data_IF_231386893612
#
_entry.id   IF_231386893612
#
_cell.length_a   1.000
_cell.length_b   1.000
_cell.length_c   1.000
_cell.angle_alpha   90.00
_cell.angle_beta   90.00
_cell.angle_gamma   90.00
#
_symmetry.space_group_name_H-M   'P 1'
#
loop_
_entity.id
_entity.type
_entity.pdbx_description
1 polymer ?
#
# COMPACT_ATOMS: atom_id res chain seq x y z
N UNK A 1 13.41 -4.60 -7.55
CA UNK A 1 12.54 -5.56 -7.30
C UNK A 1 11.27 -5.51 -7.05
N UNK A 2 11.02 -4.66 -6.18
CA UNK A 2 9.69 -4.13 -5.49
C UNK A 2 8.84 -3.57 -6.69
N UNK A 3 9.49 -2.81 -7.70
CA UNK A 3 9.22 -2.08 -8.57
C UNK A 3 8.56 -2.83 -9.96
N UNK A 4 9.43 -4.21 -10.27
CA UNK A 4 9.16 -4.69 -10.81
C UNK A 4 8.11 -6.00 -10.63
N UNK A 5 7.67 -6.14 -9.32
CA UNK A 5 6.96 -6.82 -9.14
C UNK A 5 5.42 -5.81 -8.74
N UNK A 6 4.95 -4.92 -8.69
CA UNK A 6 4.15 -3.87 -9.02
C UNK A 6 3.62 -3.75 -10.12
N UNK A 7 4.37 -3.97 -11.45
CA UNK A 7 4.08 -3.72 -12.92
C UNK A 7 3.90 -5.48 -13.27
N UNK A 8 4.03 -5.97 -13.17
CA UNK A 8 3.43 -7.46 -13.17
C UNK A 8 2.20 -7.76 -12.79
N UNK A 9 1.59 -8.87 -13.56
CA UNK A 9 0.16 -9.54 -13.41
C UNK A 9 -0.23 -10.16 -11.92
N UNK A 10 0.91 -10.40 -10.93
CA UNK A 10 0.58 -10.70 -9.61
C UNK A 10 0.37 -9.27 -9.14
N UNK A 11 1.33 -8.17 -9.29
CA UNK A 11 1.04 -6.56 -9.08
C UNK A 11 -0.67 -6.72 -9.27
N UNK A 12 -1.27 -6.34 -10.55
CA UNK A 12 -2.48 -5.84 -11.23
C UNK A 12 -3.38 -6.56 -10.44
N UNK A 13 -3.28 -7.89 -9.92
CA UNK A 13 -4.24 -8.64 -9.17
C UNK A 13 -4.45 -8.50 -7.77
N UNK A 14 -3.20 -7.95 -7.19
CA UNK A 14 -3.33 -7.36 -5.56
C UNK A 14 -3.91 -6.16 -5.78
N UNK A 15 -3.46 -5.65 -6.93
CA UNK A 15 -4.84 -4.08 -6.79
C UNK A 15 -5.80 -4.34 -6.99
N UNK A 16 -6.33 -5.03 -7.92
CA UNK A 16 -8.20 -5.45 -8.26
C UNK A 16 -8.40 -5.76 -6.84
N UNK A 17 -7.32 -6.54 -6.01
CA UNK A 17 -8.17 -7.11 -5.09
C UNK A 17 -8.24 -6.38 -3.71
N UNK A 18 -7.55 -4.98 -3.84
CA UNK A 18 -7.65 -3.78 -2.91
C UNK A 18 -8.82 -2.77 -3.00
N UNK A 19 -9.09 -2.90 -4.11
CA UNK A 19 -10.27 -2.15 -4.40
C UNK A 19 -11.70 -2.67 -4.07
N UNK A 20 -12.14 -4.10 -5.09
CA UNK A 20 -13.08 -4.77 -4.28
C UNK A 20 -12.67 -6.53 -4.67
N UNK A 21 -12.74 -6.94 -3.70
CA UNK A 21 -12.28 -8.47 -3.39
C UNK A 21 -13.62 -9.21 -4.11
N UNK A 22 -14.63 -8.76 -4.50
CA UNK A 22 -15.70 -9.14 -4.78
C UNK A 22 -15.91 -9.47 -5.93
N UNK A 23 -15.74 -8.29 -6.98
CA UNK A 23 -15.68 -7.76 -8.13
C UNK A 23 -13.94 -8.99 -8.84
N UNK A 24 -13.26 -8.43 -8.21
CA UNK A 24 -11.69 -9.65 -8.32
C UNK A 24 -12.23 -11.34 -8.34
N UNK A 25 -13.43 -11.73 -7.77
CA UNK A 25 -13.59 -13.11 -7.79
C UNK A 25 -14.62 -13.54 -8.66
N UNK A 26 -15.56 -11.92 -9.28
CA UNK A 26 -16.17 -12.47 -10.67
C UNK A 26 -15.48 -12.87 -11.49
N UNK A 27 -14.21 -11.78 -11.54
CA UNK A 27 -13.30 -12.03 -12.83
C UNK A 27 -12.49 -13.40 -13.06
N UNK A 28 -12.62 -14.11 -11.93
CA UNK A 28 -11.98 -15.17 -12.10
C UNK A 28 -10.73 -15.23 -11.09
N UNK A 29 -10.01 -14.54 -10.09
CA UNK A 29 -8.91 -14.40 -9.57
C UNK A 29 -8.86 -14.80 -8.15
N UNK A 30 -8.25 -15.88 -8.11
CA UNK A 30 -8.31 -16.92 -6.68
C UNK A 30 -7.98 -16.02 -5.40
N UNK A 31 -8.45 -15.07 -4.87
CA UNK A 31 -7.91 -14.68 -3.59
C UNK A 31 -6.91 -14.91 -2.50
N UNK A 32 -7.52 -16.93 -2.09
CA UNK A 32 -6.62 -17.36 -1.53
C UNK A 32 -5.32 -17.46 -1.82
N UNK A 33 -4.76 -18.29 -3.17
CA UNK A 33 -3.79 -18.03 -3.18
C UNK A 33 -3.13 -16.59 -3.62
N UNK A 34 -3.26 -15.69 -3.70
CA UNK A 34 -3.25 -14.19 -4.01
C UNK A 34 -2.80 -13.67 -2.59
N UNK A 35 -3.70 -13.98 -1.30
CA UNK A 35 -3.51 -13.22 -0.49
C UNK A 35 -2.67 -13.84 0.35
N UNK A 36 -2.28 -15.52 0.15
CA UNK A 36 -1.28 -16.30 0.93
C UNK A 36 0.52 -15.54 -0.12
N UNK A 37 0.00 -15.45 -1.25
CA UNK A 37 1.45 -15.20 -1.63
C UNK A 37 1.87 -13.55 -1.52
N UNK A 38 0.78 -12.94 -1.26
CA UNK A 38 1.12 -11.26 -0.26
C UNK A 38 1.76 -11.47 0.95
N UNK A 39 1.40 -12.40 1.89
CA UNK A 39 1.48 -12.76 2.95
C UNK A 39 2.72 -13.44 2.89
N UNK A 40 3.59 -14.38 2.48
CA UNK A 40 4.30 -14.91 2.28
C UNK A 40 5.40 -13.99 1.94
N UNK A 41 5.04 -13.33 0.78
CA UNK A 41 6.21 -12.25 0.76
C UNK A 41 6.71 -11.91 1.72
N UNK A 42 5.05 -10.92 2.84
CA UNK A 42 5.91 -10.00 3.71
C UNK A 42 6.60 -10.79 4.90
N UNK A 43 5.90 -11.71 5.38
CA UNK A 43 6.70 -12.52 6.37
C UNK A 43 7.88 -13.02 6.06
N UNK A 44 8.38 -13.44 5.13
CA UNK A 44 9.76 -13.63 4.15
C UNK A 44 10.98 -12.40 4.64
N UNK A 45 10.28 -11.17 4.45
CA UNK A 45 11.22 -9.58 4.10
C UNK A 45 11.21 -9.55 6.10
N UNK A 46 9.98 -9.72 6.46
CA UNK A 46 9.72 -9.54 8.18
C UNK A 46 10.53 -10.58 8.46
N UNK A 47 10.92 -11.65 8.51
CA UNK A 47 11.29 -12.95 8.79
C UNK A 47 13.30 -12.67 8.65
N UNK A 48 13.76 -12.15 7.55
CA UNK A 48 15.07 -12.01 7.56
C UNK A 48 15.45 -10.40 8.15
N UNK A 49 14.71 -9.43 7.81
CA UNK A 49 14.74 -8.10 8.83
C UNK A 49 14.95 -8.42 10.46
N UNK A 50 14.18 -9.04 10.82
CA UNK A 50 14.44 -9.92 12.36
C UNK A 50 15.51 -10.71 12.12
N UNK A 51 16.00 -11.51 11.28
CA UNK A 51 17.16 -12.33 11.83
C UNK A 51 18.42 -11.36 11.81
N UNK A 52 18.31 -10.60 10.95
CA UNK A 52 19.55 -9.90 11.06
C UNK A 52 19.58 -8.66 12.29
N UNK A 53 18.41 -8.66 12.74
CA UNK A 53 18.23 -7.67 13.58
C UNK A 53 19.05 -8.47 15.17
N UNK A 54 18.66 -10.36 15.22
CA UNK A 54 18.94 -10.46 16.40
C UNK A 54 20.22 -11.11 16.38
N UNK A 55 20.53 -11.09 15.11
CA UNK A 55 22.13 -11.39 15.28
C UNK A 55 23.03 -10.07 15.67
N UNK A 56 22.44 -8.39 15.25
CA UNK A 56 23.41 -7.12 15.65
C UNK A 56 23.05 -6.97 16.91
N UNK A 57 21.98 -7.28 17.85
CA UNK A 57 21.66 -7.32 18.92
C UNK A 57 22.54 -8.38 20.49
N UNK A 58 22.60 -9.43 19.63
CA UNK A 58 23.50 -10.41 20.36
C UNK A 58 22.46 -11.47 21.41
N UNK A 59 22.04 -10.52 22.22
CA UNK A 59 21.07 -10.74 22.67
C UNK A 59 19.54 -10.39 22.96
N UNK A 60 18.89 -11.04 23.05
CA UNK A 60 17.22 -10.92 22.89
C UNK A 60 16.60 -10.54 24.33
N UNK A 61 16.29 -9.47 25.02
CA UNK A 61 15.84 -9.31 25.86
C UNK A 61 14.17 -8.62 25.57
N UNK A 62 13.18 -8.86 26.26
CA UNK A 62 11.73 -8.43 26.19
C UNK A 62 11.78 -6.64 26.42
N UNK A 63 12.71 -5.97 26.66
CA UNK A 63 13.18 -4.61 27.04
C UNK A 63 13.68 -3.72 25.89
N UNK A 64 14.53 -4.89 24.52
CA UNK A 64 14.46 -4.53 23.62
C UNK A 64 13.53 -4.17 22.71
N UNK A 65 12.16 -4.68 23.16
CA UNK A 65 10.43 -4.61 22.18
C UNK A 65 9.97 -3.80 23.03
N UNK A 66 10.47 -2.67 23.14
CA UNK A 66 9.40 -1.53 24.00
C UNK A 66 8.36 -0.55 23.32
N UNK A 67 7.40 -0.36 23.58
CA UNK A 67 6.46 0.62 22.75
C UNK A 67 7.24 1.51 22.26
N UNK A 68 8.00 1.72 22.86
CA UNK A 68 8.94 3.11 22.22
C UNK A 68 9.66 2.31 20.38
N UNK A 69 9.88 1.74 20.32
CA UNK A 69 10.50 1.14 19.53
C UNK A 69 9.68 0.48 18.44
N UNK A 70 8.30 0.05 18.67
CA UNK A 70 7.31 -0.19 17.71
C UNK A 70 6.94 0.68 17.32
N UNK A 71 6.38 1.13 18.05
CA UNK A 71 5.63 3.53 17.34
C UNK A 71 6.98 4.27 16.74
N UNK A 72 8.15 4.32 17.21
CA UNK A 72 9.58 4.29 16.16
C UNK A 72 9.25 4.16 14.52
N UNK A 73 9.25 2.53 14.80
CA UNK A 73 9.10 2.28 13.24
C UNK A 73 7.74 2.35 12.48
N UNK A 74 6.83 2.32 13.03
CA UNK A 74 5.51 2.82 12.84
C UNK A 74 5.62 4.03 12.29
N UNK A 75 5.84 5.36 13.02
CA UNK A 75 6.05 6.85 12.41
C UNK A 75 7.09 6.85 11.41
N UNK A 76 8.08 5.81 10.93
CA UNK A 76 9.01 5.88 9.69
C UNK A 76 8.32 5.74 8.68
N UNK A 77 7.20 4.14 8.98
CA UNK A 77 6.59 4.20 7.66
C UNK A 77 5.37 5.05 7.61
N UNK A 78 4.41 5.77 8.23
CA UNK A 78 3.41 6.74 8.56
C UNK A 78 4.27 7.55 7.97
N UNK A 79 5.22 8.23 8.26
CA UNK A 79 6.27 9.22 7.85
C UNK A 79 6.04 9.00 6.55
N UNK A 80 6.70 8.07 5.73
CA UNK A 80 7.06 7.86 4.48
C UNK A 80 5.68 7.41 3.77
N UNK A 81 4.63 7.01 4.21
CA UNK A 81 3.68 7.09 3.54
C UNK A 81 3.26 5.41 3.25
N UNK A 82 2.23 4.89 3.38
CA UNK A 82 2.05 2.79 3.18
C UNK A 82 2.10 2.61 1.92
N UNK A 83 2.19 3.42 0.88
CA UNK A 83 1.99 3.20 -0.33
C UNK A 83 2.97 3.24 -1.45
N UNK A 84 4.05 4.09 -0.85
CA UNK A 84 5.28 4.77 -0.98
C UNK A 84 6.53 4.30 -0.65
N UNK A 85 7.74 3.17 -1.90
CA UNK A 85 8.61 2.69 -1.55
C UNK A 85 9.51 3.98 -1.17
N UNK A 86 9.59 5.17 -2.17
CA UNK A 86 10.76 5.76 -1.89
C UNK A 86 10.14 7.18 -0.36
N UNK A 87 9.50 7.05 -0.54
CA UNK A 87 8.81 7.80 0.51
C UNK A 87 9.14 7.33 1.92
N UNK A 88 8.75 5.81 2.52
CA UNK A 88 9.20 5.14 3.59
C UNK A 88 10.58 5.17 3.66
N UNK A 89 11.36 5.02 2.51
CA UNK A 89 13.12 5.32 2.66
C UNK A 89 13.86 6.62 2.99
N UNK A 90 13.19 8.03 2.82
CA UNK A 90 13.47 9.30 3.17
C UNK A 90 12.84 9.38 4.76
N UNK A 91 11.50 8.63 4.60
CA UNK A 91 10.93 8.94 6.20
C UNK A 91 11.45 8.05 7.36
N UNK A 92 12.43 6.80 7.29
CA UNK A 92 13.16 6.19 8.02
C UNK A 92 14.63 7.21 7.89
N UNK A 93 15.19 7.83 6.60
CA UNK A 93 16.62 8.56 7.17
C UNK A 93 15.93 10.01 7.85
N UNK A 94 14.91 10.60 7.82
CA UNK A 94 14.71 11.59 7.98
C UNK A 94 14.03 11.52 9.81
N UNK A 95 14.11 10.39 10.39
CA UNK A 95 13.12 10.03 11.66
C UNK A 95 14.46 9.47 12.44
N UNK A 96 15.73 9.13 11.27
CA UNK A 96 16.80 8.34 12.33
C UNK A 96 17.89 9.83 12.62
N UNK A 97 18.01 10.87 11.69
CA UNK A 97 18.57 12.08 11.82
C UNK A 97 17.88 13.20 12.52
N UNK A 98 16.68 13.50 12.33
CA UNK A 98 16.08 14.41 13.57
C UNK A 98 16.25 14.13 15.27
N UNK A 99 16.09 12.72 15.74
CA UNK A 99 16.20 12.62 16.76
C UNK A 99 17.94 12.46 17.34
N UNK A 100 18.23 12.53 16.62
CA UNK A 100 19.98 11.97 16.62
C UNK A 100 20.88 13.35 16.93
N UNK A 101 19.79 14.26 16.61
CA UNK A 101 20.59 15.98 16.71
C UNK A 101 19.32 16.05 18.18
N UNK A 102 18.35 15.91 18.61
CA UNK A 102 17.32 16.15 19.55
C UNK A 102 17.77 15.32 21.01
N UNK A 103 18.99 14.61 20.85
CA UNK A 103 19.26 13.53 21.77
C UNK A 103 18.99 14.31 23.13
N UNK A 104 19.48 15.53 23.41
CA UNK A 104 19.47 16.31 24.43
C UNK A 104 17.56 16.35 25.24
N UNK A 105 16.76 15.93 24.41
CA UNK A 105 15.72 16.26 25.21
C UNK A 105 14.96 14.91 24.85
N UNK A 106 15.80 13.78 25.32
CA UNK A 106 15.33 12.21 25.77
C UNK A 106 14.02 12.25 26.47
N UNK A 107 13.73 12.92 27.29
CA UNK A 107 12.01 12.87 27.82
C UNK A 107 10.62 12.64 27.31
N UNK A 108 11.01 13.60 26.15
CA UNK A 108 9.81 14.37 25.09
C UNK A 108 9.77 13.38 24.10
N UNK A 109 10.45 12.06 24.06
CA UNK A 109 10.95 11.36 22.64
C UNK A 109 9.34 10.37 22.15
N UNK A 110 8.19 10.37 23.23
CA UNK A 110 7.09 9.68 22.99
C UNK A 110 6.19 10.53 22.29
N UNK A 111 6.04 11.86 23.05
CA UNK A 111 5.27 13.64 22.68
C UNK A 111 5.52 13.91 21.28
N UNK A 112 7.02 13.31 21.06
CA UNK A 112 7.52 13.75 19.36
C UNK A 112 6.93 13.14 18.41
N UNK A 113 6.92 11.60 18.65
CA UNK A 113 6.37 10.32 17.64
C UNK A 113 5.16 10.37 17.75
N UNK A 114 4.41 11.18 18.41
CA UNK A 114 3.13 11.46 18.30
C UNK A 114 2.51 12.57 17.73
N UNK A 115 3.41 13.32 18.29
CA UNK A 115 3.06 14.52 17.54
C UNK A 115 3.58 14.13 16.12
N UNK A 116 4.24 14.15 15.74
CA UNK A 116 4.39 13.21 14.16
C UNK A 116 3.74 12.76 13.83
N UNK A 117 2.63 11.73 14.07
CA UNK A 117 1.92 11.25 13.52
C UNK A 117 0.61 12.03 13.40
N UNK A 118 0.30 12.46 14.33
CA UNK A 118 -1.14 13.32 13.89
C UNK A 118 -0.72 14.61 13.00
N UNK A 119 0.41 15.36 13.19
CA UNK A 119 0.65 16.30 12.79
C UNK A 119 1.06 15.64 10.77
N UNK A 120 1.09 14.47 10.45
CA UNK A 120 1.08 13.89 9.22
C UNK A 120 -0.23 13.27 8.69
N UNK A 121 -0.92 12.58 9.62
CA UNK A 121 -2.50 12.46 9.33
C UNK A 121 -3.09 13.97 8.95
N UNK A 122 -2.68 14.75 9.48
CA UNK A 122 -3.60 15.87 9.10
C UNK A 122 -2.96 16.78 7.71
N UNK A 123 -1.67 16.97 7.69
CA UNK A 123 -1.62 17.29 6.26
C UNK A 123 -1.57 16.85 5.13
N UNK A 124 -1.30 15.40 4.98
CA UNK A 124 -1.47 13.83 4.05
C UNK A 124 -1.08 12.92 4.49
N UNK A 125 -2.54 12.17 3.81
CA UNK A 125 -2.65 10.38 4.78
C UNK A 125 -1.93 10.01 3.63
N UNK A 126 -1.84 10.47 2.74
CA UNK A 126 -1.24 9.50 1.54
C UNK A 126 0.40 9.64 1.58
N UNK A 127 1.39 10.10 2.64
CA UNK A 127 2.64 10.30 2.86
C UNK A 127 3.55 11.59 2.10
N UNK A 128 4.86 11.39 2.34
CA UNK A 128 5.66 12.81 1.88
C UNK A 128 5.73 12.51 0.10
N UNK A 129 5.63 11.24 -0.55
CA UNK A 129 5.53 10.86 -1.81
C UNK A 129 3.91 9.79 -1.89
N UNK A 130 3.17 10.54 -2.48
CA UNK A 130 1.62 9.62 -2.78
C UNK A 130 2.02 9.04 -3.49
N UNK A 131 1.80 7.65 -3.85
CA UNK A 131 1.91 6.56 -4.85
C UNK A 131 0.93 6.83 -5.53
N UNK A 132 2.01 6.62 -7.14
CA UNK A 132 1.34 6.92 -8.58
C UNK A 132 0.16 5.99 -8.23
N UNK A 133 -1.34 6.88 -8.21
CA UNK A 133 -2.29 6.09 -8.39
C UNK A 133 -2.72 5.62 -9.58
N UNK A 134 -2.77 4.15 -10.22
CA UNK A 134 -2.46 4.30 -11.57
C UNK A 134 -4.03 4.29 -11.71
N UNK A 135 -4.70 5.05 -12.63
CA UNK A 135 -6.10 5.60 -13.27
C UNK A 135 -5.89 4.64 -14.32
N UNK A 136 -6.88 3.49 -14.24
CA UNK A 136 -7.29 2.54 -15.67
C UNK A 136 -8.37 3.81 -16.73
N UNK A 137 -7.65 4.58 -17.61
CA UNK A 137 -8.75 5.02 -18.34
C UNK A 137 -9.70 3.85 -18.65
N UNK A 138 -10.76 4.20 -18.13
CA UNK A 138 -12.52 3.22 -18.24
C UNK A 138 -12.78 4.11 -19.46
N UNK A 139 -12.14 5.20 -20.07
CA UNK A 139 -13.01 5.94 -21.42
C UNK A 139 -13.82 4.98 -22.23
N UNK A 140 -12.96 3.63 -22.48
CA UNK A 140 -13.16 2.98 -23.57
C UNK A 140 -14.35 1.76 -23.13
N UNK A 141 -14.90 1.77 -22.13
CA UNK A 141 -15.95 0.56 -21.92
C UNK A 141 -17.32 1.46 -21.89
N UNK A 142 -17.46 2.53 -21.55
CA UNK A 142 -17.98 3.25 -21.52
C UNK A 142 -18.61 3.67 -22.95
N UNK A 143 -17.92 3.77 -24.08
CA UNK A 143 -18.09 4.24 -25.36
C UNK A 143 -19.23 2.65 -25.88
N UNK A 144 -17.73 1.73 -25.59
CA UNK A 144 -18.69 0.52 -26.19
C UNK A 144 -19.93 -0.48 -25.20
N UNK A 145 -19.92 0.12 -24.30
CA UNK A 145 -21.53 -0.61 -23.73
C UNK A 145 -22.84 0.87 -23.75
N UNK A 146 -22.39 2.34 -24.40
CA UNK A 146 -23.33 2.76 -24.98
C UNK A 146 -24.16 2.08 -26.71
N UNK A 147 -22.44 2.00 -27.29
CA UNK A 147 -22.77 1.57 -28.64
C UNK A 147 -23.55 0.04 -28.28
N UNK A 148 -23.00 -0.97 -28.01
CA UNK A 148 -23.63 -2.21 -27.29
C UNK A 148 -25.70 -1.88 -26.84
N UNK A 149 -25.74 -0.91 -25.97
CA UNK A 149 -27.25 -0.37 -25.89
C UNK A 149 -28.08 0.50 -26.99
N UNK A 150 -26.90 0.97 -28.19
CA UNK A 150 -27.50 1.75 -28.95
C UNK A 150 -27.69 0.41 -30.17
N UNK A 151 -27.31 -0.37 -30.53
CA UNK A 151 -27.36 -1.07 -31.81
C UNK A 151 -28.57 -2.09 -31.20
N UNK A 152 -28.91 -2.50 -29.78
CA UNK A 152 -29.95 -3.40 -29.14
C UNK A 152 -30.72 -2.52 -29.69
N UNK A 153 -31.14 -1.11 -29.30
CA UNK A 153 -32.46 0.05 -29.26
C UNK A 153 -32.63 -0.44 -30.57
N UNK A 154 -31.88 -0.25 -31.49
CA UNK A 154 -31.96 0.29 -32.86
C UNK A 154 -32.58 -1.36 -33.76
N UNK A 155 -32.26 -2.68 -33.11
CA UNK A 155 -32.74 -4.07 -33.86
C UNK A 155 -34.40 -4.41 -33.23
N UNK A 156 -34.43 -3.69 -32.20
CA UNK A 156 -35.91 -3.98 -31.15
C UNK A 156 -37.12 -3.25 -31.96
N UNK A 157 -36.46 -1.75 -32.23
CA UNK A 157 -37.51 -0.74 -33.33
C UNK A 157 -37.82 -1.33 -34.53
N UNK A 158 -36.96 -2.76 -35.11
CA UNK A 158 -37.34 -3.11 -36.34
C UNK A 158 -38.09 -4.12 -36.81
N UNK A 159 -39.64 -4.53 -36.17
CA UNK A 159 -40.83 -5.38 -36.65
C UNK A 159 -41.05 -4.76 -37.31
N UNK A 160 -41.44 -5.13 -38.92
CA UNK A 160 -42.76 -5.03 -39.33
C UNK A 160 -42.68 -4.15 -40.87
N UNK A 161 -41.26 -3.88 -41.73
CA UNK A 161 -41.75 -3.64 -42.57
C UNK A 161 -40.74 -4.00 -44.16
N UNK A 162 -40.98 -5.18 -43.79
CA UNK A 162 -40.68 -6.41 -45.24
C UNK A 162 -41.52 -7.27 -45.25
N UNK A 163 -42.87 -6.58 -46.02
CA UNK A 163 -43.76 -8.07 -46.09
C UNK A 163 -44.30 -7.78 -48.02
#
# INVERSE_FOLDING_TARGET
IAYRVSSSLVGLSWNAMREDSIAAQCYGVNLTKNKLWAFALGASFGGIAGAVYANMIGFISPENFTYTQSTLILSMIILGGIDSIPGVALGAILLTIIPEKFRAFEDYRMLFYGVIIVFMLLFKPDGIIPAKSRKYSLDNISEESEIGVADQRVKEKQPAAIG
#
